data_IF_154366937288
#
_entry.id   IF_154366937288
#
_cell.length_a   1.000
_cell.length_b   1.000
_cell.length_c   1.000
_cell.angle_alpha   90.00
_cell.angle_beta   90.00
_cell.angle_gamma   90.00
#
_symmetry.space_group_name_H-M   'P 1'
#
loop_
_entity.id
_entity.type
_entity.pdbx_description
1 polymer ?
#
# COMPACT_ATOMS: atom_id res chain seq x y z
N UNK A 1 2.81 -21.54 -15.82
CA UNK A 1 2.28 -21.17 -14.67
C UNK A 1 2.12 -21.48 -13.64
N UNK A 2 2.94 -22.67 -13.24
CA UNK A 2 3.45 -23.02 -11.88
C UNK A 2 4.74 -22.37 -11.13
N UNK A 3 5.38 -21.88 -12.40
CA UNK A 3 7.29 -21.20 -11.93
C UNK A 3 6.55 -19.86 -11.83
N UNK A 4 5.33 -19.06 -12.07
CA UNK A 4 5.01 -17.74 -11.60
C UNK A 4 4.57 -17.88 -10.29
N UNK A 5 3.79 -18.83 -10.33
CA UNK A 5 2.94 -19.02 -8.90
C UNK A 5 3.84 -19.38 -7.54
N UNK A 6 5.02 -20.24 -8.24
CA UNK A 6 6.14 -20.22 -7.25
C UNK A 6 6.74 -18.62 -6.83
N UNK A 7 7.34 -18.02 -7.92
CA UNK A 7 7.77 -17.00 -7.64
C UNK A 7 7.33 -16.14 -6.54
N UNK A 8 5.80 -15.78 -7.38
CA UNK A 8 4.89 -15.01 -5.94
C UNK A 8 5.14 -15.80 -4.74
N UNK A 9 4.55 -16.48 -4.30
CA UNK A 9 4.48 -16.70 -2.97
C UNK A 9 5.99 -17.26 -2.47
N UNK A 10 7.37 -16.79 -3.50
CA UNK A 10 8.69 -16.59 -2.56
C UNK A 10 8.96 -15.29 -2.38
N UNK A 11 8.32 -14.41 -2.98
CA UNK A 11 8.17 -12.79 -2.75
C UNK A 11 7.16 -12.91 -2.14
N UNK A 12 6.02 -12.93 -1.17
CA UNK A 12 5.33 -13.07 -0.05
C UNK A 12 6.15 -13.89 0.76
N UNK A 13 6.84 -14.98 0.96
CA UNK A 13 7.72 -15.05 1.96
C UNK A 13 9.01 -14.51 2.58
N UNK A 14 9.14 -14.12 1.37
CA UNK A 14 10.71 -13.22 1.67
C UNK A 14 10.23 -11.81 2.75
N UNK A 15 8.72 -11.28 1.99
CA UNK A 15 8.14 -9.81 2.55
C UNK A 15 7.88 -10.33 4.10
N UNK A 16 7.56 -11.41 4.41
CA UNK A 16 6.87 -12.01 5.11
C UNK A 16 8.32 -12.11 6.37
N UNK A 17 9.06 -12.44 5.82
CA UNK A 17 10.45 -12.81 6.43
C UNK A 17 11.45 -11.46 6.93
N UNK A 18 11.38 -10.81 5.94
CA UNK A 18 11.95 -9.43 6.19
C UNK A 18 10.91 -8.72 7.55
N UNK A 19 10.05 -8.89 7.26
CA UNK A 19 8.56 -8.22 8.48
C UNK A 19 8.69 -8.53 10.14
N UNK A 20 9.10 -10.46 10.08
CA UNK A 20 9.49 -10.65 11.48
C UNK A 20 10.86 -10.18 11.88
N UNK A 21 11.91 -10.05 11.23
CA UNK A 21 13.11 -9.44 11.20
C UNK A 21 13.15 -8.18 11.87
N UNK A 22 12.71 -7.53 11.56
CA UNK A 22 12.25 -6.13 11.74
C UNK A 22 11.94 -5.79 12.86
N UNK A 23 10.42 -6.72 13.56
CA UNK A 23 9.68 -6.73 15.00
C UNK A 23 10.45 -6.90 15.96
N UNK A 24 11.18 -7.72 15.97
CA UNK A 24 11.87 -8.64 17.13
C UNK A 24 13.26 -7.96 17.05
N UNK A 25 13.84 -7.19 16.37
CA UNK A 25 15.11 -6.32 16.43
C UNK A 25 14.87 -5.16 17.55
N UNK A 26 15.87 -4.75 18.03
CA UNK A 26 15.88 -3.33 19.03
C UNK A 26 16.92 -2.83 17.95
N UNK A 27 17.53 -2.65 16.64
CA UNK A 27 18.26 -2.13 16.16
C UNK A 27 17.29 -1.74 14.86
N UNK A 28 15.76 -1.77 15.06
CA UNK A 28 15.19 -1.70 13.67
C UNK A 28 15.00 -0.57 12.42
N UNK A 29 15.84 0.22 13.12
CA UNK A 29 16.16 1.70 12.36
C UNK A 29 17.14 1.19 10.84
N UNK A 30 18.30 0.73 11.50
CA UNK A 30 19.68 0.60 10.23
C UNK A 30 18.88 -0.68 9.65
N UNK A 31 18.21 -1.74 9.86
CA UNK A 31 17.45 -2.77 9.37
C UNK A 31 16.66 -2.34 8.28
N UNK A 32 15.26 -1.12 8.94
CA UNK A 32 14.51 -0.53 8.02
C UNK A 32 15.03 0.26 7.13
N UNK A 33 16.17 1.47 7.55
CA UNK A 33 17.25 1.50 6.14
C UNK A 33 18.12 0.75 5.46
N UNK A 34 18.69 -0.18 5.54
CA UNK A 34 19.08 -2.04 4.64
C UNK A 34 18.09 -1.81 3.58
N UNK A 35 16.45 -2.21 4.46
CA UNK A 35 15.69 -2.80 3.64
C UNK A 35 14.91 -2.32 2.19
N UNK A 36 14.70 -0.47 2.85
CA UNK A 36 14.29 0.65 2.14
C UNK A 36 15.43 0.84 0.87
N UNK A 37 16.30 0.62 1.19
CA UNK A 37 17.49 0.69 0.58
C UNK A 37 17.64 -0.30 -0.89
N UNK A 38 17.43 -1.58 -0.18
CA UNK A 38 17.33 -2.62 -0.97
C UNK A 38 15.91 -2.28 -2.31
N UNK A 39 14.76 -2.29 -1.84
CA UNK A 39 13.77 -2.24 -2.44
C UNK A 39 14.20 -0.89 -3.82
N UNK A 40 14.58 0.02 -3.45
CA UNK A 40 14.99 1.29 -4.36
C UNK A 40 16.21 0.85 -5.19
N UNK A 41 16.58 0.26 -4.65
CA UNK A 41 18.19 -0.57 -5.81
C UNK A 41 17.17 -1.46 -6.75
N UNK A 42 16.46 -2.41 -6.18
CA UNK A 42 15.90 -2.62 -7.11
C UNK A 42 14.75 -2.26 -8.51
N UNK A 43 14.36 -1.12 -7.55
CA UNK A 43 13.53 -0.58 -8.70
C UNK A 43 14.66 0.26 -10.06
N UNK A 44 15.91 0.92 -9.32
CA UNK A 44 16.31 1.93 -10.46
C UNK A 44 17.39 0.50 -10.92
N UNK A 45 17.93 -0.75 -10.62
CA UNK A 45 18.21 -1.94 -11.69
C UNK A 45 17.06 -2.06 -12.41
N UNK A 46 16.06 -1.90 -12.57
CA UNK A 46 15.03 -2.47 -13.07
C UNK A 46 14.91 -1.51 -14.12
N UNK A 47 14.38 -0.09 -14.00
CA UNK A 47 15.05 1.24 -15.06
C UNK A 47 16.07 1.08 -15.41
N UNK A 48 17.01 0.98 -14.62
CA UNK A 48 18.60 1.62 -16.02
C UNK A 48 18.50 -0.11 -16.97
N UNK A 49 17.92 -1.13 -16.88
CA UNK A 49 17.96 -2.48 -17.36
C UNK A 49 16.67 -2.43 -18.60
N UNK A 50 16.01 -1.28 -18.46
CA UNK A 50 14.82 -1.00 -19.14
C UNK A 50 15.35 0.28 -20.21
N UNK A 51 15.75 1.44 -19.78
CA UNK A 51 16.37 2.24 -20.17
C UNK A 51 15.27 3.81 -20.97
N UNK A 52 14.18 3.01 -20.36
CA UNK A 52 13.17 4.51 -20.39
C UNK A 52 13.05 5.76 -20.09
N UNK A 53 12.83 6.72 -20.29
CA UNK A 53 12.68 8.36 -19.42
C UNK A 53 11.57 8.90 -19.45
N UNK A 54 11.18 9.66 -18.49
CA UNK A 54 10.12 9.99 -18.53
C UNK A 54 8.67 9.49 -17.27
N UNK A 55 8.08 10.39 -17.14
CA UNK A 55 6.84 9.80 -15.83
C UNK A 55 6.27 8.59 -16.27
N UNK A 56 5.78 9.03 -17.89
CA UNK A 56 5.24 7.91 -18.06
C UNK A 56 5.50 6.10 -18.66
N UNK A 57 6.92 7.03 -19.21
CA UNK A 57 8.05 5.53 -18.77
C UNK A 57 8.31 4.95 -17.46
N UNK A 58 7.83 5.58 -16.50
CA UNK A 58 8.33 5.66 -14.99
C UNK A 58 7.14 4.50 -14.65
N UNK A 59 5.78 5.02 -15.13
CA UNK A 59 4.52 4.46 -14.86
C UNK A 59 4.65 2.83 -15.76
N UNK A 60 4.99 2.96 -16.80
CA UNK A 60 5.07 1.41 -17.44
C UNK A 60 5.97 0.64 -16.66
N UNK A 61 7.26 0.96 -16.58
CA UNK A 61 7.81 0.42 -15.22
C UNK A 61 7.58 -0.53 -14.28
N UNK A 62 7.46 0.76 -13.48
CA UNK A 62 6.44 0.20 -12.04
C UNK A 62 5.45 -1.11 -12.66
N UNK A 63 4.86 -0.60 -12.98
CA UNK A 63 2.79 -1.70 -13.52
C UNK A 63 3.86 -3.11 -13.71
N UNK A 64 4.97 -2.85 -14.92
CA UNK A 64 5.69 -3.96 -15.10
C UNK A 64 5.96 -4.82 -13.98
N UNK A 65 6.95 -3.83 -13.08
CA UNK A 65 7.41 -4.69 -12.09
C UNK A 65 6.78 -5.50 -11.20
N UNK A 66 5.56 -4.47 -10.75
CA UNK A 66 4.38 -4.48 -9.52
C UNK A 66 3.97 -6.07 -10.19
N UNK A 67 3.26 -5.99 -11.53
CA UNK A 67 2.81 -7.12 -11.78
C UNK A 67 3.69 -8.13 -11.89
N UNK A 68 5.48 -8.38 -12.22
CA UNK A 68 5.71 -9.36 -12.12
C UNK A 68 5.77 -9.93 -10.56
N UNK A 69 5.90 -8.97 -9.77
CA UNK A 69 5.98 -9.90 -8.39
C UNK A 69 4.55 -10.29 -7.73
N UNK A 70 3.76 -9.59 -8.54
CA UNK A 70 2.01 -10.49 -8.64
C UNK A 70 1.22 -9.52 -7.85
N UNK A 71 1.42 -8.30 -7.72
CA UNK A 71 0.48 -7.37 -8.01
C UNK A 71 -0.47 -7.31 -8.70
N UNK A 72 -1.59 -7.22 -8.44
CA UNK A 72 -2.75 -6.63 -9.61
C UNK A 72 -2.65 -5.26 -9.71
N UNK A 73 -2.30 -4.82 -10.99
CA UNK A 73 -2.00 -3.42 -11.02
C UNK A 73 -2.04 -3.17 -12.86
N UNK A 74 -2.94 -1.57 -12.74
CA UNK A 74 -3.18 -0.73 -13.69
C UNK A 74 -2.79 0.53 -14.01
N UNK A 75 -2.09 0.26 -15.35
CA UNK A 75 -1.62 1.69 -15.86
C UNK A 75 -3.03 2.75 -16.12
N UNK A 76 -2.04 3.88 -15.52
CA UNK A 76 -3.63 5.05 -15.81
C UNK A 76 -2.45 6.07 -16.48
N UNK A 77 -2.30 6.64 -17.33
CA UNK A 77 -1.19 7.63 -17.76
C UNK A 77 0.46 7.20 -17.09
N UNK A 78 0.97 8.54 -16.49
CA UNK A 78 1.53 8.41 -15.56
C UNK A 78 1.40 8.25 -13.99
N UNK A 79 0.56 7.11 -14.02
CA UNK A 79 0.28 7.00 -12.66
C UNK A 79 -0.19 5.12 -12.57
N UNK A 80 -0.17 4.64 -11.51
CA UNK A 80 0.29 3.13 -11.56
C UNK A 80 -1.17 2.84 -10.42
N UNK A 81 -2.31 2.13 -10.54
CA UNK A 81 -3.10 1.58 -9.49
C UNK A 81 -2.50 0.44 -8.99
N UNK A 82 -2.70 0.22 -7.90
CA UNK A 82 -2.85 -0.81 -7.65
C UNK A 82 -4.12 -1.74 -6.43
N UNK A 83 -4.45 -2.76 -7.14
CA UNK A 83 -6.00 -2.76 -7.04
C UNK A 83 -5.64 -3.94 -5.88
N UNK A 84 -4.77 -5.01 -5.89
CA UNK A 84 -4.67 -6.02 -5.31
C UNK A 84 -3.21 -6.54 -4.57
N UNK A 85 -3.07 -7.42 -3.99
CA UNK A 85 -1.72 -7.93 -3.89
C UNK A 85 -1.47 -9.69 -3.35
N UNK A 86 -0.78 -10.34 -3.43
CA UNK A 86 -0.60 -11.77 -2.83
C UNK A 86 -0.50 -11.64 -1.73
N UNK A 87 -0.18 -10.74 -0.79
CA UNK A 87 0.21 -10.16 0.86
C UNK A 87 -1.08 -9.57 1.42
N UNK A 88 -2.73 -9.56 0.41
CA UNK A 88 -3.43 -8.30 1.04
C UNK A 88 -4.13 -9.15 1.79
N UNK A 89 -4.83 -10.66 2.41
CA UNK A 89 -4.97 -11.37 2.83
C UNK A 89 -4.35 -11.01 4.26
N UNK A 90 -2.88 -11.28 4.23
CA UNK A 90 -1.59 -10.73 5.42
C UNK A 90 -2.12 -9.02 6.02
N UNK A 91 -2.19 -8.63 4.82
CA UNK A 91 -2.32 -6.87 5.46
C UNK A 91 -4.10 -7.05 6.86
N UNK A 92 -5.01 -7.79 6.19
CA UNK A 92 -6.48 -7.76 6.54
C UNK A 92 -6.10 -8.42 8.05
N UNK A 93 -5.03 -9.80 8.03
CA UNK A 93 -5.14 -10.79 9.28
C UNK A 93 -4.09 -9.91 10.29
N UNK A 94 -2.55 -9.50 9.82
CA UNK A 94 -1.55 -8.39 10.84
C UNK A 94 -2.04 -7.16 10.74
N UNK A 95 -3.33 -6.25 9.82
CA UNK A 95 -3.48 -5.13 10.14
C UNK A 95 -2.17 -4.32 9.70
N UNK A 96 -2.14 -2.87 10.44
CA UNK A 96 -1.65 -1.85 10.20
C UNK A 96 -0.06 -1.63 9.94
N UNK A 97 0.57 -2.19 10.58
CA UNK A 97 1.92 -2.63 10.87
C UNK A 97 2.64 -3.05 9.43
N UNK A 98 1.85 -3.86 9.32
CA UNK A 98 2.47 -4.78 7.77
C UNK A 98 2.08 -3.88 6.66
N UNK A 99 0.57 -3.55 6.59
CA UNK A 99 0.71 -2.63 5.62
C UNK A 99 1.53 -1.12 5.13
N UNK A 100 2.33 -0.68 6.47
CA UNK A 100 3.35 0.06 6.82
C UNK A 100 4.14 -0.32 6.34
N UNK A 101 5.03 -1.81 6.47
CA UNK A 101 5.93 -2.29 5.89
C UNK A 101 6.37 -2.41 4.15
N UNK A 102 5.03 -2.63 3.81
CA UNK A 102 4.84 -3.12 2.21
C UNK A 102 5.03 -1.90 1.24
N UNK A 103 3.88 -0.93 2.10
CA UNK A 103 4.03 0.92 1.43
C UNK A 103 5.18 1.46 1.83
N UNK A 104 5.72 1.33 2.49
CA UNK A 104 7.40 2.50 3.19
C UNK A 104 8.43 2.22 3.09
N UNK A 105 8.25 0.46 3.02
CA UNK A 105 9.78 -0.40 2.83
C UNK A 105 9.87 -0.93 1.69
N UNK A 106 8.74 -1.29 1.47
CA UNK A 106 8.72 -2.20 -0.19
C UNK A 106 8.65 -1.44 -1.37
N UNK A 107 7.55 -0.95 -1.48
CA UNK A 107 7.05 -0.42 -2.91
C UNK A 107 7.29 1.03 -3.10
N UNK A 108 7.27 2.07 -2.00
CA UNK A 108 7.74 3.74 -1.78
C UNK A 108 8.84 3.69 -2.23
N UNK A 109 9.76 3.01 -2.12
CA UNK A 109 11.54 3.03 -1.65
C UNK A 109 12.01 2.63 -3.68
N UNK A 110 10.56 1.23 -4.02
CA UNK A 110 11.35 0.82 -5.15
C UNK A 110 10.47 1.53 -6.30
N UNK A 111 9.67 2.46 -5.96
CA UNK A 111 8.91 3.52 -6.89
C UNK A 111 9.77 4.85 -7.35
N UNK A 112 10.97 5.01 -5.93
CA UNK A 112 11.77 6.41 -5.99
C UNK A 112 12.82 5.80 -6.97
N UNK A 113 13.14 4.76 -6.93
CA UNK A 113 14.39 3.78 -7.83
C UNK A 113 14.23 3.89 -8.76
N UNK A 114 12.90 3.88 -9.54
CA UNK A 114 12.51 3.81 -10.81
C UNK A 114 12.30 5.55 -11.37
N UNK A 115 11.71 6.08 -10.04
CA UNK A 115 11.53 7.50 -10.76
C UNK A 115 13.17 8.24 -10.87
N UNK A 116 14.09 7.85 -9.93
CA UNK A 116 15.33 8.32 -10.19
C UNK A 116 15.82 8.30 -11.37
N UNK A 117 16.06 6.76 -11.65
CA UNK A 117 16.75 6.14 -13.25
C UNK A 117 15.74 6.43 -14.00
N UNK A 118 14.40 7.07 -14.27
CA UNK A 118 13.25 8.10 -15.36
C UNK A 118 13.95 8.77 -15.18
N UNK A 119 14.53 9.64 -14.69
CA UNK A 119 13.95 11.43 -14.58
C UNK A 119 12.79 12.02 -14.14
N UNK A 120 12.16 10.97 -13.27
CA UNK A 120 10.54 11.39 -12.80
C UNK A 120 10.72 11.20 -11.24
N UNK A 121 9.90 11.45 -10.39
CA UNK A 121 9.48 11.67 -9.24
C UNK A 121 8.42 11.28 -8.86
N UNK A 122 7.84 9.79 -8.28
CA UNK A 122 6.99 9.39 -7.55
C UNK A 122 6.01 9.99 -6.49
N UNK A 123 4.50 10.02 -6.46
CA UNK A 123 3.65 10.89 -5.36
C UNK A 123 2.76 9.78 -5.43
N UNK A 124 2.86 9.41 -3.55
CA UNK A 124 2.22 8.68 -3.56
C UNK A 124 0.51 9.27 -3.42
N UNK A 125 -0.59 9.22 -4.44
CA UNK A 125 -1.91 9.80 -4.11
C UNK A 125 -2.94 9.48 -3.26
N UNK A 126 -2.65 7.97 -3.35
CA UNK A 126 -3.80 7.25 -2.12
C UNK A 126 -2.92 6.13 -1.75
N UNK A 127 -2.87 5.61 -0.79
CA UNK A 127 -2.54 4.29 -0.01
C UNK A 127 -2.95 3.35 0.45
N UNK A 128 -3.29 2.28 0.24
CA UNK A 128 -3.89 0.90 1.00
C UNK A 128 -3.79 1.09 2.49
N UNK A 129 -2.47 1.20 3.18
CA UNK A 129 -2.58 1.46 4.42
C UNK A 129 -3.95 2.67 4.99
N UNK A 130 -3.33 4.01 4.05
CA UNK A 130 -4.23 5.36 4.47
C UNK A 130 -5.43 4.64 4.63
N UNK A 131 -6.02 3.99 3.30
CA UNK A 131 -7.66 3.58 3.42
C UNK A 131 -8.28 2.70 4.38
N UNK A 132 -7.07 2.05 4.80
CA UNK A 132 -7.28 1.00 6.21
C UNK A 132 -7.56 1.72 7.48
N UNK A 133 -6.56 2.90 7.39
CA UNK A 133 -6.52 3.46 8.37
C UNK A 133 -8.25 4.27 8.79
N UNK A 134 -8.51 5.04 7.73
CA UNK A 134 -9.61 5.25 7.42
C UNK A 134 -11.37 5.01 7.85
N UNK A 135 -11.39 3.78 6.97
CA UNK A 135 -11.77 2.57 7.43
C UNK A 135 -11.66 2.09 8.91
N UNK A 136 -11.14 2.01 9.81
CA UNK A 136 -10.81 1.64 11.17
C UNK A 136 -11.38 2.56 11.96
N UNK A 137 -10.84 3.93 11.64
CA UNK A 137 -11.63 5.03 12.41
C UNK A 137 -12.57 5.57 12.22
N UNK A 138 -13.37 4.91 11.11
CA UNK A 138 -14.89 5.03 10.95
C UNK A 138 -15.89 4.12 11.68
N UNK A 139 -15.15 2.95 11.33
CA UNK A 139 -15.81 1.77 12.40
C UNK A 139 -15.45 1.89 14.35
N UNK A 140 -14.13 2.53 14.19
CA UNK A 140 -14.26 3.03 15.81
C UNK A 140 -15.16 4.20 16.31
N UNK A 141 -15.99 5.11 15.24
CA UNK A 141 -16.51 6.17 15.34
C UNK A 141 -18.24 5.64 15.12
N UNK A 142 -18.29 4.77 14.49
CA UNK A 142 -19.43 3.78 14.27
C UNK A 142 -20.31 3.03 15.99
N UNK A 143 -19.25 2.52 16.56
CA UNK A 143 -18.63 1.66 17.41
C UNK A 143 -19.25 2.72 18.98
N UNK A 144 -18.52 4.38 18.82
CA UNK A 144 -18.88 5.41 20.16
C UNK A 144 -19.92 5.79 19.78
N UNK A 145 -20.84 5.84 18.89
CA UNK A 145 -21.99 6.44 18.25
C UNK A 145 -22.94 5.81 18.64
N UNK A 146 -22.92 4.09 18.57
CA UNK A 146 -23.61 2.98 19.04
C UNK A 146 -24.06 3.04 20.57
N UNK A 147 -22.41 3.37 21.43
CA UNK A 147 -22.97 3.08 23.05
C UNK A 147 -23.09 4.56 23.22
N UNK A 148 -23.21 5.39 22.89
CA UNK A 148 -23.67 6.71 22.87
C UNK A 148 -25.30 6.57 22.97
N UNK A 149 -25.69 6.20 21.90
CA UNK A 149 -27.17 5.60 22.02
C UNK A 149 -27.74 5.08 22.66
N UNK A 150 -26.84 3.72 23.43
CA UNK A 150 -27.53 2.35 24.35
C UNK A 150 -27.00 2.95 25.73
N UNK A 151 -26.56 3.80 25.78
CA UNK A 151 -26.45 4.90 27.14
C UNK A 151 -27.12 6.29 26.98
N UNK A 152 -28.00 6.39 26.29
CA UNK A 152 -29.04 7.32 26.23
C UNK A 152 -28.50 8.65 25.83
N UNK A 153 -27.20 8.81 25.60
CA UNK A 153 -26.80 10.42 25.25
C UNK A 153 -26.57 10.63 24.08
N UNK A 154 -27.57 9.98 23.09
CA UNK A 154 -27.63 10.42 21.78
C UNK A 154 -28.99 9.78 21.18
N UNK A 155 -29.49 10.85 20.77
CA UNK A 155 -30.96 10.60 20.15
C UNK A 155 -31.07 9.68 18.90
N UNK A 156 -32.00 8.39 18.95
CA UNK A 156 -32.26 8.15 17.80
C UNK A 156 -32.36 8.73 16.55
N UNK A 157 -32.34 9.89 15.90
CA UNK A 157 -32.52 10.73 15.15
C UNK A 157 -30.86 10.99 14.71
N UNK A 158 -30.36 11.33 15.68
CA UNK A 158 -28.86 11.85 15.76
C UNK A 158 -28.35 10.92 15.57
N UNK A 159 -28.12 9.45 15.81
CA UNK A 159 -27.89 8.44 15.74
C UNK A 159 -27.67 8.12 14.24
N UNK A 160 -29.04 7.47 13.67
CA UNK A 160 -29.20 7.91 11.83
C UNK A 160 -28.61 8.58 10.96
N UNK A 161 -28.66 9.92 11.17
CA UNK A 161 -28.01 11.04 10.54
C UNK A 161 -26.37 10.85 10.59
N UNK A 162 -25.92 10.21 11.78
CA UNK A 162 -24.39 10.24 11.42
C UNK A 162 -24.00 8.73 10.98
N UNK A 163 -24.85 7.88 11.21
CA UNK A 163 -24.27 6.31 10.56
C UNK A 163 -24.78 6.62 8.93
N UNK A 164 -25.53 7.78 8.62
CA UNK A 164 -25.62 7.70 7.18
C UNK A 164 -24.38 8.21 6.74
N UNK A 165 -24.00 9.83 7.36
CA UNK A 165 -23.01 10.24 7.16
C UNK A 165 -21.60 9.20 7.25
N UNK A 166 -21.48 8.25 8.26
CA UNK A 166 -20.51 7.01 8.02
C UNK A 166 -20.24 6.29 7.32
N UNK A 167 -21.18 5.95 6.53
CA UNK A 167 -22.04 4.97 4.99
C UNK A 167 -21.19 5.76 4.07
N UNK A 168 -21.37 6.92 4.02
CA UNK A 168 -21.15 7.74 2.88
C UNK A 168 -19.91 7.92 2.61
N UNK A 169 -19.00 8.35 3.96
CA UNK A 169 -17.73 8.38 4.47
C UNK A 169 -16.51 7.04 3.99
N UNK A 170 -17.69 6.00 3.90
CA UNK A 170 -17.02 4.63 3.87
C UNK A 170 -16.86 4.04 2.33
N UNK A 171 -18.04 4.87 1.38
CA UNK A 171 -17.90 4.42 0.11
C UNK A 171 -16.66 5.46 -0.67
N UNK A 172 -16.32 6.53 0.08
CA UNK A 172 -15.69 7.12 -0.51
C UNK A 172 -13.50 6.98 -0.66
N UNK A 173 -13.69 6.18 0.28
CA UNK A 173 -12.53 5.49 1.06
C UNK A 173 -11.75 5.10 -0.33
N UNK A 174 -10.59 5.14 -0.65
CA UNK A 174 -9.99 4.85 -2.19
C UNK A 174 -9.74 3.38 -1.87
N UNK A 175 -10.56 2.50 -2.84
CA UNK A 175 -10.15 1.06 -2.60
C UNK A 175 -9.19 0.46 -3.49
N UNK A 176 -8.17 1.47 -3.67
CA UNK A 176 -6.74 1.20 -4.36
C UNK A 176 -6.03 1.93 -3.99
N UNK A 177 -4.77 1.20 -4.12
CA UNK A 177 -3.06 2.28 -3.90
C UNK A 177 -3.25 2.96 -5.61
N UNK A 178 -2.82 4.33 -5.40
CA UNK A 178 -2.57 4.93 -6.86
C UNK A 178 -0.79 6.10 -6.62
N UNK A 179 -0.36 5.32 -7.50
CA UNK A 179 1.24 6.33 -7.58
C UNK A 179 1.13 6.96 -8.66
N UNK A 180 1.54 7.82 -8.71
CA UNK A 180 1.48 9.13 -9.78
C UNK A 180 3.36 9.15 -10.13
N UNK A 181 3.67 9.27 -11.20
CA UNK A 181 5.07 9.98 -11.54
C UNK A 181 5.02 11.26 -12.28
N UNK A 182 5.56 12.34 -11.27
CA UNK A 182 5.92 13.81 -12.31
C UNK A 182 7.06 13.94 -12.96
#
# INVERSE_FOLDING_TARGET
>A
MAELDTLRKAVVSLLDGMWWALRDSVGALSIYEGYSGGFKQMGAEFAEGVGEKGAEAAAKMAANLFAAIGLEVERDGKAVLVKSCPVWNRILERGLEYAFHLEEICWKPMLEGIGEKAGARPVVESSLRLSHLERVRLDYRKGKAKAALEKGEMSREDYKTQIASFEESFQQIPAQGRYRFE
#
